data_IF_003428328857
#
_entry.id   IF_003428328857
#
_cell.length_a   1.000
_cell.length_b   1.000
_cell.length_c   1.000
_cell.angle_alpha   90.00
_cell.angle_beta   90.00
_cell.angle_gamma   90.00
#
_symmetry.space_group_name_H-M   'P 1'
#
loop_
_entity.id
_entity.type
_entity.pdbx_description
1 polymer ?
#
# COMPACT_ATOMS: atom_id res chain seq x y z
N UNK A 1 7.49 1.88 -14.88
CA UNK A 1 6.28 0.91 -15.38
C UNK A 1 5.74 0.31 -14.01
N UNK A 2 4.73 0.12 -13.79
CA UNK A 2 3.53 -0.80 -13.01
C UNK A 2 2.85 -1.95 -13.74
N UNK A 3 3.18 -3.18 -13.32
CA UNK A 3 2.23 -4.17 -13.77
C UNK A 3 0.57 -4.16 -12.91
N UNK A 4 -0.31 -4.25 -14.06
CA UNK A 4 -1.73 -4.40 -14.01
C UNK A 4 -2.53 -5.23 -13.58
N UNK A 5 -1.74 -6.48 -13.19
CA UNK A 5 -2.26 -8.13 -12.57
C UNK A 5 -1.94 -8.59 -11.78
N UNK A 6 -2.71 -9.01 -11.13
CA UNK A 6 -3.29 -9.81 -9.81
C UNK A 6 -2.73 -11.06 -10.17
N UNK A 7 -1.48 -11.79 -9.30
CA UNK A 7 -0.80 -12.96 -9.32
C UNK A 7 -0.83 -13.78 -7.39
N UNK A 8 -0.89 -14.61 -7.51
CA UNK A 8 -1.04 -15.71 -6.29
C UNK A 8 0.30 -15.54 -6.02
N UNK A 9 0.72 -15.14 -4.36
CA UNK A 9 1.65 -14.92 -3.58
C UNK A 9 1.87 -13.52 -2.95
N UNK A 10 2.92 -13.37 -2.05
CA UNK A 10 3.41 -12.39 -1.26
C UNK A 10 4.08 -11.30 -2.37
N UNK A 11 3.97 -9.78 -1.75
CA UNK A 11 4.91 -8.82 -2.68
C UNK A 11 6.84 -9.32 -2.73
N UNK A 12 7.30 -9.18 -3.74
CA UNK A 12 8.76 -9.33 -3.43
C UNK A 12 9.45 -8.20 -2.78
N UNK A 13 8.83 -7.14 -2.53
CA UNK A 13 9.08 -5.97 -1.87
C UNK A 13 8.29 -4.80 -1.86
N UNK A 14 8.50 -4.20 -0.53
CA UNK A 14 7.64 -2.78 -0.46
C UNK A 14 7.71 -1.63 -1.23
N UNK A 15 7.31 -1.78 -2.70
CA UNK A 15 7.32 -1.11 -3.66
C UNK A 15 6.67 0.51 -3.25
N UNK A 16 5.69 0.30 -2.74
CA UNK A 16 4.53 1.33 -1.93
C UNK A 16 5.93 2.90 -0.85
N UNK A 17 6.66 2.30 -0.53
CA UNK A 17 7.54 3.26 0.38
C UNK A 17 8.22 4.31 -1.16
N UNK A 18 8.36 3.68 -2.13
CA UNK A 18 9.14 4.31 -3.25
C UNK A 18 8.44 5.01 -4.01
N UNK A 19 6.98 5.16 -4.47
CA UNK A 19 5.87 5.33 -4.96
C UNK A 19 5.77 6.54 -3.68
N UNK A 20 5.86 6.55 -2.59
CA UNK A 20 5.78 7.65 -1.74
C UNK A 20 6.52 8.84 -1.92
N UNK A 21 7.52 8.39 -2.08
CA UNK A 21 8.87 9.64 -2.23
C UNK A 21 8.74 9.76 -3.71
N UNK A 22 8.06 9.27 -4.52
CA UNK A 22 8.30 9.94 -5.70
C UNK A 22 6.71 11.02 -5.82
N UNK A 23 5.43 10.55 -4.82
CA UNK A 23 4.83 11.62 -4.40
C UNK A 23 5.04 12.47 -2.88
N UNK A 24 6.06 12.42 -2.89
CA UNK A 24 6.69 13.88 -2.61
C UNK A 24 6.76 14.22 -1.25
N UNK A 25 6.64 12.79 -0.05
CA UNK A 25 5.98 12.81 1.06
C UNK A 25 7.08 13.03 1.47
N UNK A 26 7.24 13.41 2.69
CA UNK A 26 8.47 14.25 3.73
C UNK A 26 9.32 13.05 4.44
N UNK A 27 10.49 13.12 3.70
CA UNK A 27 11.35 12.17 4.24
C UNK A 27 11.26 11.43 5.63
N UNK A 28 10.94 12.62 6.68
CA UNK A 28 11.22 11.92 8.02
C UNK A 28 9.83 11.06 7.93
N UNK A 29 9.18 10.86 7.38
CA UNK A 29 7.68 9.41 6.94
C UNK A 29 8.51 8.25 6.08
N UNK A 30 9.34 8.60 5.15
CA UNK A 30 10.15 7.82 4.36
C UNK A 30 10.60 6.63 5.31
N UNK A 31 11.55 7.81 5.82
CA UNK A 31 12.60 6.77 7.13
C UNK A 31 12.69 6.15 8.07
N UNK A 32 11.06 6.62 8.83
CA UNK A 32 10.72 6.10 9.72
C UNK A 32 9.76 4.84 9.43
N UNK A 33 9.31 4.94 7.51
CA UNK A 33 8.72 3.24 7.30
C UNK A 33 9.61 2.38 6.96
N UNK A 34 11.22 2.72 6.32
CA UNK A 34 12.36 2.13 6.20
C UNK A 34 12.63 1.37 7.42
N UNK A 35 12.90 2.09 8.41
CA UNK A 35 13.16 1.26 9.84
C UNK A 35 12.29 0.29 10.06
N UNK A 36 10.99 0.47 9.92
CA UNK A 36 9.90 -0.19 10.63
C UNK A 36 9.84 -1.44 9.97
N UNK A 37 10.00 -1.15 8.29
CA UNK A 37 10.08 -2.82 7.16
C UNK A 37 11.15 -3.38 7.65
N UNK A 38 12.33 -2.80 7.50
CA UNK A 38 13.79 -3.50 8.01
C UNK A 38 13.28 -4.58 9.30
N UNK A 39 12.76 -4.40 10.26
CA UNK A 39 12.29 -4.52 11.71
C UNK A 39 11.36 -5.77 10.96
N UNK A 40 10.70 -5.72 10.36
CA UNK A 40 9.22 -6.42 10.01
C UNK A 40 10.07 -7.60 9.10
N UNK A 41 10.68 -7.58 8.60
CA UNK A 41 11.83 -8.48 7.40
C UNK A 41 12.60 -9.41 7.75
N UNK A 42 13.13 -8.53 9.23
CA UNK A 42 13.94 -9.42 10.13
C UNK A 42 13.22 -10.35 11.53
N UNK A 43 12.17 -9.67 11.65
CA UNK A 43 11.34 -10.74 12.75
C UNK A 43 10.03 -11.19 11.90
N UNK A 44 10.53 -13.12 11.61
CA UNK A 44 9.32 -13.54 10.65
C UNK A 44 8.05 -13.98 10.94
N UNK A 45 7.53 -12.98 11.84
CA UNK A 45 6.13 -13.55 12.85
C UNK A 45 5.54 -12.45 13.65
N UNK A 46 4.83 -11.76 13.13
CA UNK A 46 3.51 -11.09 14.51
C UNK A 46 4.58 -9.94 14.96
N UNK A 47 4.69 -8.85 14.64
CA UNK A 47 4.87 -7.45 15.43
C UNK A 47 3.82 -7.04 15.68
N UNK A 48 3.00 -6.80 16.69
CA UNK A 48 2.20 -5.84 17.61
C UNK A 48 2.87 -4.15 17.49
N UNK A 49 2.20 -3.65 16.32
CA UNK A 49 3.02 -2.35 16.51
C UNK A 49 2.55 -1.70 17.47
N UNK A 50 3.94 -0.88 18.06
CA UNK A 50 3.67 0.09 19.33
C UNK A 50 2.35 1.43 18.40
N UNK A 51 1.17 1.59 18.95
CA UNK A 51 0.01 2.17 18.68
C UNK A 51 0.31 3.78 19.51
N UNK A 52 1.70 4.24 19.24
CA UNK A 52 1.90 5.35 19.63
C UNK A 52 2.14 6.42 17.62
N UNK A 53 0.70 6.96 18.34
CA UNK A 53 0.60 7.73 16.49
C UNK A 53 0.69 6.89 15.18
N UNK A 54 -0.75 6.42 14.87
CA UNK A 54 -0.85 5.85 13.84
C UNK A 54 -1.00 7.53 13.00
N UNK A 55 -0.65 8.03 12.20
CA UNK A 55 -1.40 9.04 11.48
C UNK A 55 -2.41 8.93 11.02
N UNK A 56 -3.33 9.74 12.15
CA UNK A 56 -4.72 9.16 11.39
C UNK A 56 -5.39 9.90 9.99
N UNK A 57 -5.31 9.15 8.91
CA UNK A 57 -5.45 8.81 7.41
C UNK A 57 -7.65 8.79 8.01
N UNK A 58 -7.63 10.51 8.19
CA UNK A 58 -9.35 10.20 8.39
C UNK A 58 -9.66 9.86 6.59
N UNK A 59 -10.49 8.88 6.91
CA UNK A 59 -11.05 8.35 5.67
C UNK A 59 -11.91 8.92 5.36
N UNK A 60 -11.43 9.94 3.94
CA UNK A 60 -12.46 10.79 3.66
C UNK A 60 -12.87 9.99 2.34
N UNK A 61 -14.30 9.59 2.58
CA UNK A 61 -15.74 9.14 1.75
C UNK A 61 -15.05 7.31 1.06
N UNK A 62 -16.24 6.72 1.85
CA UNK A 62 -16.66 5.33 1.32
C UNK A 62 -16.18 5.36 -0.77
N UNK A 63 -15.57 4.88 -0.93
CA UNK A 63 -15.41 4.44 -2.92
C UNK A 63 -16.16 3.50 -2.50
N UNK A 64 -17.66 4.02 -3.11
CA UNK A 64 -18.74 3.28 -3.28
C UNK A 64 -18.45 2.65 -5.23
N UNK A 65 -18.04 1.65 -5.15
CA UNK A 65 -18.09 0.52 -6.45
C UNK A 65 -19.55 0.63 -6.68
N UNK A 66 -19.91 1.69 -7.90
CA UNK A 66 -20.77 1.08 -8.39
C UNK A 66 -20.48 0.66 -9.22
N UNK A 67 -20.84 -0.66 -9.74
CA UNK A 67 -20.61 -1.75 -10.17
C UNK A 67 -20.60 -1.36 -11.81
N UNK A 68 -20.08 -1.49 -12.95
CA UNK A 68 -19.92 -1.04 -14.11
C UNK A 68 -20.92 -2.05 -14.72
N UNK A 69 -22.36 -1.70 -14.66
CA UNK A 69 -22.80 -2.89 -16.21
C UNK A 69 -22.13 -3.60 -16.64
N UNK A 70 -21.71 -4.67 -17.11
CA UNK A 70 -21.02 -5.82 -17.57
C UNK A 70 -21.29 -5.54 -19.06
N UNK A 71 -21.97 -4.48 -19.44
CA UNK A 71 -22.56 -4.55 -21.09
C UNK A 71 -21.61 -4.06 -21.90
N UNK A 72 -20.14 -4.09 -21.54
CA UNK A 72 -18.71 -3.63 -22.62
C UNK A 72 -18.24 -4.99 -23.33
N UNK A 73 -18.70 -5.93 -23.03
CA UNK A 73 -17.84 -7.27 -23.68
C UNK A 73 -18.72 -7.71 -25.00
N UNK A 74 -19.99 -7.45 -25.15
CA UNK A 74 -20.72 -8.29 -26.30
C UNK A 74 -20.43 -7.26 -27.11
N UNK A 75 -19.12 -6.80 -28.21
CA UNK A 75 -18.70 -6.67 -29.44
C UNK A 75 -17.32 -6.81 -29.46
N UNK A 76 -17.27 -7.74 -29.36
CA UNK A 76 -16.12 -8.40 -30.66
C UNK A 76 -16.48 -10.07 -30.54
#
# INVERSE_FOLDING_TARGET
VFVRRVVSGAADRSYGIQVARLAGLPLSVINRAKTILAKLESDDTAVTLPTAAAPQAKPKKKITVVESDDSQLSLL
#
